data_IF_625267057325
#
_entry.id   IF_625267057325
#
_cell.length_a   1.000
_cell.length_b   1.000
_cell.length_c   1.000
_cell.angle_alpha   90.00
_cell.angle_beta   90.00
_cell.angle_gamma   90.00
#
_symmetry.space_group_name_H-M   'P 1'
#
loop_
_entity.id
_entity.type
_entity.pdbx_description
1 polymer ?
#
# COMPACT_ATOMS: atom_id res chain seq x y z
N UNK A 1 -41.30 64.93 29.12
CA UNK A 1 -41.11 64.60 27.46
C UNK A 1 -39.68 64.57 26.66
N UNK A 2 -38.43 63.63 27.49
CA UNK A 2 -37.50 63.47 27.70
C UNK A 2 -36.59 61.96 27.45
N UNK A 3 -37.56 61.02 26.93
CA UNK A 3 -37.13 59.81 26.72
C UNK A 3 -36.63 59.45 25.36
N UNK A 4 -37.10 60.29 24.13
CA UNK A 4 -36.99 59.61 23.16
C UNK A 4 -35.23 59.31 22.38
N UNK A 5 -34.57 60.60 22.56
CA UNK A 5 -33.49 61.27 22.16
C UNK A 5 -32.35 60.26 22.38
N UNK A 6 -32.36 59.62 23.99
CA UNK A 6 -31.48 58.61 24.68
C UNK A 6 -31.82 57.30 23.71
N UNK A 7 -32.86 57.10 23.82
CA UNK A 7 -33.42 55.55 23.14
C UNK A 7 -33.37 55.13 21.98
N UNK A 8 -33.10 56.42 20.89
CA UNK A 8 -32.41 56.06 19.66
C UNK A 8 -31.24 55.53 19.29
N UNK A 9 -30.10 56.19 20.37
CA UNK A 9 -28.56 56.41 20.66
C UNK A 9 -28.27 54.80 20.64
N UNK A 10 -29.08 54.57 21.68
CA UNK A 10 -28.44 53.04 22.02
C UNK A 10 -28.89 51.86 21.51
N UNK A 11 -30.31 52.19 20.85
CA UNK A 11 -30.65 51.16 19.15
C UNK A 11 -29.75 51.54 17.84
N UNK A 12 -28.76 52.53 18.01
CA UNK A 12 -27.71 52.98 17.20
C UNK A 12 -26.50 51.99 17.16
N UNK A 13 -26.29 51.98 18.39
CA UNK A 13 -24.77 51.61 19.20
C UNK A 13 -24.99 50.10 19.10
N UNK A 14 -26.16 49.61 19.27
CA UNK A 14 -26.68 48.12 19.69
C UNK A 14 -26.67 47.62 18.04
N UNK A 15 -27.06 48.35 17.11
CA UNK A 15 -26.84 47.84 15.39
C UNK A 15 -25.60 48.17 14.95
N UNK A 16 -24.38 48.55 15.65
CA UNK A 16 -23.78 49.03 15.03
C UNK A 16 -22.72 47.25 15.89
N UNK A 17 -22.90 47.22 16.77
CA UNK A 17 -22.47 46.30 17.50
C UNK A 17 -22.87 44.95 16.87
N UNK A 18 -24.10 44.61 16.14
CA UNK A 18 -24.42 43.81 15.76
C UNK A 18 -23.73 43.59 14.24
N UNK A 19 -23.79 44.88 13.44
CA UNK A 19 -23.09 44.75 12.41
C UNK A 19 -21.87 44.35 12.01
N UNK A 20 -21.20 44.78 13.52
CA UNK A 20 -19.33 44.47 13.86
C UNK A 20 -19.39 42.74 14.06
N UNK A 21 -20.34 41.72 14.85
CA UNK A 21 -20.47 41.00 14.89
C UNK A 21 -20.62 39.89 14.46
N UNK A 22 -21.44 40.31 12.88
CA UNK A 22 -21.82 39.65 11.87
C UNK A 22 -21.27 39.79 10.45
N UNK A 23 -19.56 41.08 10.49
CA UNK A 23 -18.72 41.16 10.20
C UNK A 23 -18.10 39.81 10.80
N UNK A 24 -17.51 39.66 11.81
CA UNK A 24 -16.74 38.90 12.38
C UNK A 24 -16.71 37.45 12.19
N UNK A 25 -18.29 36.80 12.05
CA UNK A 25 -18.87 35.76 11.81
C UNK A 25 -18.93 35.14 10.83
N UNK A 26 -18.91 36.24 9.79
CA UNK A 26 -18.65 35.93 8.15
C UNK A 26 -17.55 36.01 8.02
N UNK A 27 -16.36 36.39 8.25
CA UNK A 27 -14.93 36.28 8.59
C UNK A 27 -14.60 34.93 9.11
N UNK A 28 -15.12 34.66 9.62
CA UNK A 28 -14.22 33.19 10.62
C UNK A 28 -15.53 32.52 9.84
N UNK A 29 -16.41 32.88 8.94
CA UNK A 29 -16.73 31.52 8.37
C UNK A 29 -16.21 31.64 7.10
N UNK A 30 -15.86 32.55 6.54
CA UNK A 30 -14.95 32.51 5.37
C UNK A 30 -13.62 31.44 5.70
N UNK A 31 -12.85 32.02 6.76
CA UNK A 31 -11.42 31.34 7.40
C UNK A 31 -12.13 29.61 7.12
N UNK A 32 -12.79 28.85 8.03
CA UNK A 32 -12.94 28.12 7.88
C UNK A 32 -13.27 26.75 6.74
N UNK A 33 -14.31 28.17 6.23
CA UNK A 33 -14.43 27.81 4.76
C UNK A 33 -13.43 27.48 3.86
N UNK A 34 -12.22 28.41 4.03
CA UNK A 34 -11.17 28.04 3.54
C UNK A 34 -10.12 27.09 4.11
N UNK A 35 -10.27 26.59 5.07
CA UNK A 35 -9.41 25.74 5.93
C UNK A 35 -9.74 24.09 5.35
N UNK A 36 -11.77 24.25 5.22
CA UNK A 36 -11.83 22.83 4.95
C UNK A 36 -12.01 22.79 3.56
N UNK A 37 -11.79 23.55 2.74
CA UNK A 37 -11.59 23.65 1.35
C UNK A 37 -10.47 23.50 0.68
N UNK A 38 -9.16 23.78 1.82
CA UNK A 38 -7.54 23.81 1.55
C UNK A 38 -7.83 21.75 1.93
N UNK A 39 -8.26 21.46 3.17
CA UNK A 39 -8.50 20.16 3.25
C UNK A 39 -9.11 19.35 2.11
N UNK A 40 -10.32 19.70 1.60
CA UNK A 40 -10.50 19.29 0.39
C UNK A 40 -9.71 18.67 -0.73
N UNK A 41 -8.60 20.25 -1.11
CA UNK A 41 -7.97 20.35 -2.05
C UNK A 41 -5.91 19.65 -1.83
N UNK A 42 -6.66 19.34 -0.29
CA UNK A 42 -5.06 18.08 0.32
C UNK A 42 -5.29 16.98 -0.73
N UNK A 43 -6.64 16.20 -0.58
CA UNK A 43 -6.66 15.35 -1.48
C UNK A 43 -5.97 15.07 -2.64
N UNK A 44 -5.85 16.42 -3.67
CA UNK A 44 -4.82 16.28 -4.65
C UNK A 44 -3.84 16.55 -4.60
N UNK A 45 -3.39 16.75 -3.32
CA UNK A 45 -1.94 17.19 -2.88
C UNK A 45 -1.15 16.07 -2.29
N UNK A 46 -2.27 14.77 -1.68
CA UNK A 46 -1.34 13.63 -1.61
C UNK A 46 -1.59 12.42 -2.78
N UNK A 47 -0.83 13.02 -3.52
CA UNK A 47 -0.03 11.93 -4.58
C UNK A 47 1.03 11.25 -3.67
N UNK A 48 -0.13 10.01 -3.14
CA UNK A 48 1.07 8.96 -2.58
C UNK A 48 1.74 8.32 -3.27
N UNK A 49 3.08 8.44 -2.73
CA UNK A 49 3.86 8.10 -3.81
C UNK A 49 4.29 6.98 -4.60
N UNK A 50 3.58 6.24 -5.63
CA UNK A 50 3.62 5.15 -6.81
C UNK A 50 4.87 5.77 -7.47
N UNK A 51 5.66 4.49 -7.15
CA UNK A 51 6.90 4.59 -7.51
C UNK A 51 7.29 3.45 -8.41
N UNK A 52 7.59 3.46 -9.57
CA UNK A 52 7.90 2.08 -10.38
C UNK A 52 9.56 2.45 -10.74
N UNK A 53 10.26 0.99 -10.43
CA UNK A 53 11.80 1.09 -10.99
C UNK A 53 12.03 -0.38 -11.13
N UNK A 54 13.00 -0.10 -12.60
CA UNK A 54 13.60 -1.21 -13.42
C UNK A 54 14.57 -0.54 -13.01
N UNK A 55 15.27 -2.11 -12.42
CA UNK A 55 16.84 -2.11 -12.60
C UNK A 55 17.28 -3.38 -13.36
N UNK A 56 18.68 -3.53 -13.54
CA UNK A 56 19.35 -4.94 -13.61
C UNK A 56 20.12 -5.40 -12.35
N UNK A 57 20.12 -6.43 -11.81
CA UNK A 57 20.64 -6.73 -10.77
C UNK A 57 21.22 -8.11 -10.98
N UNK A 58 22.72 -7.81 -10.78
CA UNK A 58 23.90 -8.93 -11.28
C UNK A 58 24.20 -9.31 -12.40
N UNK A 59 23.93 -8.09 -13.03
CA UNK A 59 23.98 -8.48 -14.53
C UNK A 59 23.32 -9.30 -15.31
N UNK A 60 22.52 -10.09 -14.90
CA UNK A 60 21.57 -11.41 -15.62
C UNK A 60 20.21 -11.42 -15.08
N UNK A 61 19.52 -10.50 -14.00
CA UNK A 61 18.14 -10.67 -13.35
C UNK A 61 17.50 -8.88 -13.58
N UNK A 62 16.90 -9.20 -14.61
CA UNK A 62 15.83 -8.01 -14.35
C UNK A 62 14.96 -7.83 -13.67
N UNK A 63 15.10 -6.80 -12.29
CA UNK A 63 14.15 -6.17 -11.39
C UNK A 63 13.22 -4.86 -11.97
N UNK A 64 11.84 -5.51 -11.64
CA UNK A 64 10.84 -4.23 -11.49
C UNK A 64 9.89 -4.37 -9.92
N UNK A 65 9.75 -2.96 -9.41
CA UNK A 65 8.89 -3.04 -8.18
C UNK A 65 8.03 -1.93 -8.10
N UNK A 66 7.48 -2.21 -7.93
CA UNK A 66 6.56 -0.43 -7.46
C UNK A 66 6.39 -0.83 -5.66
N UNK A 67 6.35 0.75 -5.81
CA UNK A 67 5.95 0.87 -4.56
C UNK A 67 4.86 1.71 -4.18
N UNK A 68 3.51 1.96 -3.27
CA UNK A 68 2.52 2.38 -2.98
C UNK A 68 2.07 2.85 -1.43
N UNK A 69 1.91 3.93 -1.11
CA UNK A 69 1.75 4.27 0.22
C UNK A 69 0.31 4.73 0.23
N UNK A 70 -0.26 4.73 1.29
CA UNK A 70 -1.85 4.91 1.61
C UNK A 70 -2.13 5.93 2.74
N UNK A 71 -3.08 6.60 2.34
CA UNK A 71 -3.25 7.26 3.53
C UNK A 71 -3.13 7.50 4.58
N UNK A 72 -2.90 8.10 5.57
CA UNK A 72 -2.84 7.85 7.16
C UNK A 72 -3.90 7.11 7.91
N UNK A 73 -5.29 7.16 7.32
CA UNK A 73 -6.51 6.95 7.89
C UNK A 73 -7.05 4.78 7.18
N UNK A 74 -5.97 4.97 6.61
CA UNK A 74 -6.04 2.91 5.97
C UNK A 74 -5.36 2.37 7.24
N UNK A 75 -5.91 1.33 6.69
CA UNK A 75 -4.94 0.30 7.77
C UNK A 75 -3.55 -0.36 7.38
N UNK A 76 -3.64 -0.24 6.33
CA UNK A 76 -2.13 -0.72 5.42
C UNK A 76 -1.81 0.77 5.02
N UNK A 77 -0.08 0.87 5.61
CA UNK A 77 0.42 2.36 5.15
C UNK A 77 1.16 2.37 3.81
N UNK A 78 1.45 0.64 3.33
CA UNK A 78 2.05 0.77 2.35
C UNK A 78 2.20 -0.78 1.57
N UNK A 79 2.39 -0.68 0.42
CA UNK A 79 2.83 -2.11 0.04
C UNK A 79 3.80 -1.81 -1.07
N UNK A 80 5.16 -2.88 -1.11
CA UNK A 80 5.94 -3.24 -2.33
C UNK A 80 5.90 -4.67 -2.88
N UNK A 81 5.49 -4.17 -4.20
CA UNK A 81 5.81 -5.20 -5.21
C UNK A 81 6.89 -5.64 -6.07
N UNK A 82 7.59 -6.70 -6.56
CA UNK A 82 9.07 -7.24 -6.64
C UNK A 82 8.40 -8.33 -7.46
N UNK A 83 8.59 -8.20 -9.00
CA UNK A 83 8.95 -8.73 -9.79
C UNK A 83 10.41 -9.01 -10.49
N UNK A 84 10.95 -10.47 -10.49
CA UNK A 84 12.08 -10.65 -10.75
C UNK A 84 12.47 -11.65 -11.62
N UNK A 85 13.00 -11.41 -13.51
CA UNK A 85 13.25 -12.70 -14.36
C UNK A 85 14.51 -12.98 -14.52
N UNK A 86 14.50 -13.86 -15.54
CA UNK A 86 16.52 -13.91 -15.97
C UNK A 86 15.93 -13.18 -17.37
N UNK A 87 17.61 -12.73 -17.40
CA UNK A 87 17.67 -12.50 -18.97
C UNK A 87 18.61 -13.69 -19.75
N UNK A 88 17.89 -13.88 -20.26
CA UNK A 88 18.76 -15.55 -21.13
C UNK A 88 19.83 -15.03 -22.11
N UNK A 89 19.65 -13.92 -22.37
CA UNK A 89 20.46 -13.36 -23.65
C UNK A 89 21.84 -12.43 -22.89
N UNK A 90 21.77 -12.54 -21.38
CA UNK A 90 22.63 -11.81 -20.62
C UNK A 90 24.01 -12.61 -20.64
N UNK A 91 25.35 -11.92 -21.13
CA UNK A 91 26.38 -13.09 -21.13
C UNK A 91 27.01 -13.47 -19.60
N UNK A 92 26.99 -12.31 -18.53
CA UNK A 92 26.78 -12.89 -17.38
C UNK A 92 26.36 -14.54 -17.34
N UNK A 93 24.59 -14.40 -17.20
CA UNK A 93 24.71 -15.93 -17.14
C UNK A 93 24.51 -16.62 -18.24
N UNK A 94 25.30 -16.32 -19.74
CA UNK A 94 25.65 -17.34 -20.29
C UNK A 94 26.76 -18.01 -20.08
N UNK A 95 27.95 -17.33 -19.47
CA UNK A 95 28.99 -17.67 -18.73
C UNK A 95 29.19 -18.55 -17.23
N UNK A 96 27.71 -18.41 -17.02
CA UNK A 96 27.71 -19.82 -16.40
C UNK A 96 27.77 -21.22 -16.03
N UNK A 97 28.35 -21.97 -15.65
CA UNK A 97 28.34 -23.38 -15.69
C UNK A 97 26.95 -23.96 -15.66
N UNK A 98 26.12 -25.29 -16.26
CA UNK A 98 24.77 -25.70 -16.84
C UNK A 98 24.15 -26.05 -15.23
N UNK A 99 25.04 -26.27 -14.33
CA UNK A 99 24.04 -26.87 -13.19
C UNK A 99 24.09 -24.86 -12.25
N UNK A 100 24.52 -24.40 -12.54
CA UNK A 100 24.21 -22.75 -11.46
C UNK A 100 22.80 -21.94 -12.73
N UNK A 101 22.90 -22.08 -14.19
CA UNK A 101 21.99 -21.85 -15.31
C UNK A 101 20.59 -22.42 -14.63
N UNK A 102 20.78 -23.58 -14.29
CA UNK A 102 19.22 -24.29 -13.87
C UNK A 102 18.75 -24.16 -13.00
N UNK A 103 19.90 -24.06 -11.77
CA UNK A 103 19.17 -23.73 -10.37
C UNK A 103 19.00 -22.05 -10.15
N UNK A 104 19.26 -21.15 -11.40
CA UNK A 104 18.87 -19.93 -11.19
C UNK A 104 16.82 -19.66 -12.31
N UNK A 105 17.02 -20.72 -13.43
CA UNK A 105 15.76 -20.80 -14.29
C UNK A 105 14.99 -21.44 -13.13
N UNK A 106 15.29 -22.24 -12.42
CA UNK A 106 14.13 -22.96 -11.48
C UNK A 106 14.00 -21.82 -10.30
N UNK A 107 14.60 -20.90 -9.95
CA UNK A 107 14.26 -19.81 -9.26
C UNK A 107 13.35 -18.64 -9.14
N UNK A 108 12.98 -18.60 -10.82
CA UNK A 108 12.77 -17.63 -11.79
C UNK A 108 11.90 -17.77 -12.84
N UNK A 109 10.55 -16.83 -13.13
CA UNK A 109 10.17 -15.76 -12.37
C UNK A 109 9.67 -15.58 -11.25
N UNK A 110 10.10 -14.55 -10.28
CA UNK A 110 9.51 -14.57 -8.84
C UNK A 110 9.16 -13.26 -8.72
N UNK A 111 8.03 -13.33 -7.72
CA UNK A 111 7.40 -12.30 -7.18
C UNK A 111 6.91 -12.09 -6.32
N UNK A 112 7.04 -11.04 -5.35
CA UNK A 112 6.78 -10.86 -3.45
C UNK A 112 5.78 -9.67 -4.10
N UNK A 113 5.04 -9.25 -2.93
CA UNK A 113 4.44 -8.60 -2.48
C UNK A 113 4.52 -8.14 -1.12
N UNK A 114 4.79 -7.29 -0.35
CA UNK A 114 4.68 -6.89 1.04
C UNK A 114 4.19 -5.77 1.08
N UNK A 115 3.20 -5.90 2.52
CA UNK A 115 2.39 -4.70 2.59
C UNK A 115 3.42 -4.64 3.90
N UNK A 116 3.15 -3.44 4.36
CA UNK A 116 3.65 -2.27 5.94
C UNK A 116 2.33 -2.10 6.19
N UNK A 117 1.68 -2.35 7.60
CA UNK A 117 0.25 -2.35 8.30
C UNK A 117 0.67 -1.88 9.74
N UNK A 118 0.53 -0.85 10.08
CA UNK A 118 0.60 0.34 11.24
C UNK A 118 -0.72 -0.27 12.04
N UNK A 119 -0.66 -0.61 13.41
CA UNK A 119 -1.54 -0.64 14.12
C UNK A 119 -0.70 -0.11 15.52
N UNK A 120 -1.91 0.00 16.06
CA UNK A 120 -1.67 0.50 17.74
C UNK A 120 -1.20 0.15 18.85
N UNK A 121 0.11 -0.11 18.59
CA UNK A 121 0.88 -0.99 19.29
C UNK A 121 1.10 -2.42 19.41
N UNK A 122 -0.06 -3.23 18.62
CA UNK A 122 0.19 -4.76 18.43
C UNK A 122 1.07 -5.10 17.35
N UNK A 123 1.79 -5.82 17.80
CA UNK A 123 2.73 -7.01 16.87
C UNK A 123 1.28 -8.27 16.44
N UNK A 124 1.25 -8.07 15.06
CA UNK A 124 0.58 -9.07 14.02
C UNK A 124 1.52 -9.97 13.58
N UNK A 125 0.76 -11.17 13.39
CA UNK A 125 0.84 -12.12 12.68
C UNK A 125 -0.07 -12.34 11.49
N UNK A 126 -0.27 -13.41 10.52
CA UNK A 126 -1.16 -13.11 9.32
C UNK A 126 -1.07 -14.95 9.37
N UNK A 127 -2.25 -15.67 9.09
CA UNK A 127 -2.35 -16.81 8.76
C UNK A 127 -2.94 -16.81 7.33
N UNK A 128 -3.61 -16.05 6.51
CA UNK A 128 -4.33 -16.35 5.42
C UNK A 128 -4.24 -14.90 4.22
N UNK A 129 -4.30 -15.45 3.31
CA UNK A 129 -4.57 -13.70 2.29
C UNK A 129 -5.53 -14.65 0.92
N UNK A 130 -6.21 -13.51 1.19
CA UNK A 130 -7.78 -14.01 0.02
C UNK A 130 -7.64 -12.56 -1.31
N UNK A 131 -7.54 -13.20 -2.01
CA UNK A 131 -7.18 -12.83 -3.64
C UNK A 131 -8.70 -12.54 -4.05
N UNK A 132 -9.81 -11.37 -3.92
CA UNK A 132 -11.09 -11.31 -4.46
C UNK A 132 -10.97 -11.62 -5.66
N UNK A 133 -12.18 -12.31 -6.72
CA UNK A 133 -12.24 -12.78 -8.10
C UNK A 133 -10.94 -14.15 -8.43
N UNK A 134 -10.00 -14.36 -7.24
CA UNK A 134 -8.99 -15.56 -7.56
C UNK A 134 -9.24 -16.51 -6.81
N UNK A 135 -9.22 -17.79 -6.85
CA UNK A 135 -9.25 -19.07 -6.24
C UNK A 135 -7.81 -19.26 -5.99
N UNK A 136 -6.73 -18.62 -5.55
CA UNK A 136 -5.68 -18.67 -4.88
C UNK A 136 -5.28 -19.90 -3.73
N UNK A 137 -4.54 -20.50 -3.72
CA UNK A 137 -4.50 -21.91 -2.70
C UNK A 137 -3.43 -21.34 -1.83
N UNK A 138 -3.17 -21.55 -0.65
CA UNK A 138 -1.86 -21.36 0.09
C UNK A 138 -1.16 -22.45 -0.18
N UNK A 139 0.19 -22.43 -0.31
CA UNK A 139 1.69 -23.55 -0.57
C UNK A 139 2.18 -23.96 0.60
N UNK A 140 2.28 -25.21 1.09
CA UNK A 140 2.39 -25.29 1.69
C UNK A 140 3.70 -25.90 2.27
N UNK A 141 4.39 -26.25 1.18
CA UNK A 141 5.56 -26.97 0.91
C UNK A 141 7.13 -25.72 0.68
N UNK A 142 8.03 -25.99 1.22
CA UNK A 142 9.39 -25.10 0.93
C UNK A 142 9.43 -24.23 -0.61
N UNK A 143 9.81 -23.52 -0.80
CA UNK A 143 9.93 -22.60 -2.42
C UNK A 143 11.57 -23.07 -2.60
N UNK A 144 11.70 -24.25 -2.59
CA UNK A 144 13.06 -24.70 -3.43
C UNK A 144 12.71 -25.91 -4.34
N UNK A 145 11.41 -26.25 -4.52
CA UNK A 145 11.22 -26.98 -5.51
C UNK A 145 10.69 -26.12 -7.09
N UNK A 146 10.63 -26.46 -8.34
CA UNK A 146 10.55 -26.23 -9.32
C UNK A 146 8.79 -25.96 -9.46
N UNK A 147 8.45 -27.21 -8.99
CA UNK A 147 6.97 -27.49 -8.50
C UNK A 147 6.14 -25.83 -8.18
N UNK A 148 6.31 -24.99 -7.56
CA UNK A 148 5.59 -23.79 -7.13
C UNK A 148 5.87 -23.48 -8.39
N UNK A 149 7.12 -22.70 -9.27
CA UNK A 149 7.20 -21.95 -10.07
C UNK A 149 6.59 -22.43 -11.75
N UNK A 150 6.85 -23.92 -11.52
CA UNK A 150 5.75 -24.53 -12.97
C UNK A 150 4.19 -24.81 -13.21
N UNK A 151 3.82 -24.75 -11.67
CA UNK A 151 2.57 -25.31 -11.51
C UNK A 151 1.39 -23.99 -12.40
N UNK A 152 0.30 -24.32 -13.19
CA UNK A 152 -0.56 -23.93 -13.90
C UNK A 152 -1.73 -23.64 -12.45
N UNK A 153 -1.80 -24.13 -11.39
CA UNK A 153 -2.39 -23.66 -10.01
C UNK A 153 -2.23 -22.03 -9.51
N UNK A 154 -3.25 -21.23 -9.38
CA UNK A 154 -2.36 -20.36 -8.68
C UNK A 154 -2.44 -20.35 -7.03
N UNK A 155 -0.95 -20.21 -6.70
CA UNK A 155 -0.09 -20.90 -5.75
C UNK A 155 -0.05 -19.17 -4.84
N UNK A 156 -0.02 -19.47 -3.47
CA UNK A 156 0.93 -18.02 -3.08
C UNK A 156 1.34 -18.59 -1.61
N UNK A 157 2.68 -18.31 -1.23
CA UNK A 157 2.97 -18.45 0.01
C UNK A 157 3.40 -17.18 1.12
N UNK A 158 3.20 -17.60 2.31
CA UNK A 158 3.92 -16.34 3.62
C UNK A 158 5.21 -15.99 3.70
N UNK A 159 5.89 -15.47 3.41
CA UNK A 159 7.15 -15.51 3.50
C UNK A 159 7.21 -14.72 5.23
N UNK A 160 7.47 -15.95 6.53
CA UNK A 160 7.56 -15.29 7.88
C UNK A 160 8.88 -15.00 7.89
N UNK A 161 9.03 -13.56 8.36
CA UNK A 161 10.44 -12.73 8.76
C UNK A 161 10.39 -13.08 10.39
N UNK A 162 11.47 -13.70 10.44
CA UNK A 162 11.47 -14.52 11.90
C UNK A 162 12.19 -13.25 12.85
N UNK A 163 12.53 -11.83 11.79
CA UNK A 163 13.65 -10.47 12.32
C UNK A 163 12.10 -9.72 12.72
N UNK A 164 11.39 -9.34 13.54
CA UNK A 164 10.44 -8.89 14.07
C UNK A 164 11.61 -7.63 14.95
N UNK A 165 11.23 -6.47 14.77
CA UNK A 165 11.73 -5.32 14.73
C UNK A 165 11.54 -4.32 16.08
N UNK A 166 12.15 -5.61 17.20
CA UNK A 166 11.06 -5.37 18.54
C UNK A 166 11.61 -3.75 19.35
N UNK A 167 12.36 -2.97 18.53
CA UNK A 167 12.74 -1.78 18.85
C UNK A 167 11.56 -0.52 19.82
N UNK A 168 10.69 -1.07 19.82
CA UNK A 168 10.22 -0.04 20.53
C UNK A 168 9.14 -1.05 21.55
N UNK A 169 9.50 -1.54 22.40
CA UNK A 169 8.71 -1.89 23.73
C UNK A 169 9.06 -1.37 24.82
N UNK A 170 8.28 0.06 25.24
CA UNK A 170 8.72 0.87 26.38
C UNK A 170 7.15 1.67 26.18
N UNK A 171 6.63 2.44 27.84
CA UNK A 171 5.56 2.40 27.97
C UNK A 171 4.77 3.20 27.43
N UNK A 172 4.64 4.04 26.18
CA UNK A 172 4.56 4.84 25.09
C UNK A 172 3.29 4.22 24.46
N UNK A 173 2.35 4.66 23.62
CA UNK A 173 1.65 4.37 22.67
C UNK A 173 2.63 4.33 21.64
N UNK A 174 3.09 3.18 21.64
CA UNK A 174 4.09 2.91 20.82
C UNK A 174 3.21 2.14 19.59
N UNK A 175 3.93 3.18 18.15
CA UNK A 175 3.79 3.14 16.66
C UNK A 175 4.22 1.37 16.16
N UNK A 176 3.66 0.34 16.44
CA UNK A 176 3.82 -0.91 15.85
C UNK A 176 4.29 -1.46 14.17
N UNK A 177 5.25 -1.26 13.57
CA UNK A 177 5.15 -1.89 12.18
C UNK A 177 4.87 -3.19 11.84
N UNK A 178 4.50 -3.64 11.41
CA UNK A 178 4.31 -5.08 11.16
C UNK A 178 4.22 -5.17 9.66
N UNK A 179 5.23 -6.04 9.17
CA UNK A 179 6.02 -6.27 7.72
C UNK A 179 5.32 -7.51 7.36
N UNK A 180 4.21 -7.68 6.56
CA UNK A 180 3.63 -9.05 6.07
C UNK A 180 4.03 -8.99 4.65
N UNK A 181 4.91 -10.39 4.06
CA UNK A 181 5.58 -10.70 2.95
C UNK A 181 5.07 -11.60 2.10
N UNK A 182 4.14 -11.96 0.86
CA UNK A 182 3.99 -12.90 0.35
C UNK A 182 5.02 -12.72 -0.67
N UNK A 183 4.98 -14.46 -1.72
CA UNK A 183 5.04 -14.44 -2.80
C UNK A 183 3.87 -15.20 -3.22
N UNK A 184 4.32 -15.17 -4.89
CA UNK A 184 3.05 -16.32 -5.50
C UNK A 184 3.58 -16.58 -6.57
N UNK A 185 3.12 -17.57 -7.33
CA UNK A 185 3.17 -18.39 -8.57
C UNK A 185 3.41 -17.45 -9.72
N UNK A 186 3.57 -17.66 -10.75
CA UNK A 186 3.75 -17.32 -12.11
C UNK A 186 1.95 -17.37 -13.07
N UNK A 187 1.31 -18.50 -12.55
CA UNK A 187 -0.03 -18.74 -12.41
C UNK A 187 -1.04 -17.78 -11.89
N UNK A 188 -0.46 -17.26 -10.52
CA UNK A 188 -1.54 -16.38 -9.97
C UNK A 188 -0.57 -15.23 -9.95
N UNK A 189 0.23 -14.91 -10.68
CA UNK A 189 0.80 -13.61 -11.19
C UNK A 189 -0.08 -12.84 -12.23
N UNK A 190 -0.28 -14.05 -13.08
CA UNK A 190 -1.14 -14.01 -14.45
C UNK A 190 -2.67 -13.93 -14.35
N UNK A 191 -2.76 -14.65 -13.61
CA UNK A 191 -4.35 -14.22 -13.59
C UNK A 191 -4.98 -12.65 -12.47
N UNK A 192 -4.12 -12.47 -11.65
CA UNK A 192 -3.82 -11.00 -10.73
C UNK A 192 -3.88 -10.01 -11.92
N UNK A 193 -3.09 -10.24 -12.39
CA UNK A 193 -2.61 -9.33 -13.61
C UNK A 193 -4.56 -9.01 -14.72
N UNK A 194 -4.92 -9.76 -15.25
CA UNK A 194 -6.27 -9.51 -15.90
C UNK A 194 -7.15 -8.86 -15.07
N UNK A 195 -7.09 -8.69 -13.75
CA UNK A 195 -8.20 -8.15 -12.98
C UNK A 195 -8.63 -7.12 -13.12
N UNK A 196 -9.46 -6.09 -12.96
CA UNK A 196 -10.15 -4.93 -13.27
C UNK A 196 -9.43 -4.06 -11.87
N UNK A 197 -9.54 -4.64 -10.91
CA UNK A 197 -8.63 -3.90 -9.55
C UNK A 197 -8.15 -5.35 -8.86
N UNK A 198 -7.43 -4.84 -7.89
CA UNK A 198 -7.19 -5.27 -7.05
C UNK A 198 -7.44 -5.57 -5.28
N UNK A 199 -8.14 -6.00 -5.01
CA UNK A 199 -8.65 -5.82 -3.76
C UNK A 199 -8.25 -7.69 -3.07
N UNK A 200 -7.47 -7.53 -1.94
CA UNK A 200 -6.64 -8.35 -1.26
C UNK A 200 -6.83 -8.14 0.03
N UNK A 201 -7.43 -9.30 0.80
CA UNK A 201 -8.07 -9.15 2.22
C UNK A 201 -6.88 -10.08 3.06
N UNK A 202 -5.80 -9.53 3.93
CA UNK A 202 -5.06 -9.98 4.99
C UNK A 202 -5.73 -10.59 5.76
N UNK A 203 -5.82 -12.20 6.64
CA UNK A 203 -6.44 -12.52 7.38
C UNK A 203 -5.20 -12.70 8.95
N UNK A 204 -5.34 -11.65 9.93
CA UNK A 204 -4.82 -11.87 11.14
C UNK A 204 -4.93 -13.14 11.90
N UNK A 205 -4.01 -13.93 12.52
CA UNK A 205 -4.27 -14.67 13.53
C UNK A 205 -5.76 -14.70 14.75
N UNK A 206 -5.40 -13.81 15.05
CA UNK A 206 -7.11 -12.86 15.60
C UNK A 206 -8.44 -13.20 15.09
N UNK A 207 -8.59 -13.41 13.75
CA UNK A 207 -9.16 -13.00 12.34
C UNK A 207 -9.28 -11.47 12.28
N UNK A 208 -8.65 -10.93 12.78
CA UNK A 208 -8.65 -9.19 11.73
C UNK A 208 -8.67 -9.27 10.67
N UNK A 209 -9.51 -8.49 9.40
CA UNK A 209 -9.06 -8.64 8.66
C UNK A 209 -8.81 -7.19 8.21
N UNK A 210 -7.85 -6.98 7.10
CA UNK A 210 -7.21 -6.08 6.53
C UNK A 210 -7.36 -6.09 5.27
N UNK A 211 -8.10 -5.30 5.04
CA UNK A 211 -8.76 -4.91 3.07
C UNK A 211 -7.85 -4.54 2.63
N UNK A 212 -7.20 -4.31 1.42
CA UNK A 212 -6.56 -3.38 0.44
C UNK A 212 -7.18 -3.36 -1.11
N UNK A 213 -7.94 -2.50 -1.54
CA UNK A 213 -8.38 -2.10 -2.85
C UNK A 213 -7.90 -1.25 -3.43
N UNK A 214 -7.45 -1.55 -4.79
CA UNK A 214 -6.42 -0.57 -5.32
C UNK A 214 -6.18 -1.04 -6.69
N UNK A 215 -6.58 -0.02 -7.76
CA UNK A 215 -5.68 -0.17 -9.01
C UNK A 215 -5.55 -0.90 -9.16
N UNK A 216 -5.82 -2.12 -10.38
CA UNK A 216 -3.95 -3.07 -10.73
C UNK A 216 -3.07 -2.38 -11.45
N UNK A 217 -1.88 -2.14 -10.24
CA UNK A 217 -0.81 -1.99 -10.81
C UNK A 217 0.17 -3.16 -11.44
N UNK A 218 -0.51 -4.17 -11.16
CA UNK A 218 0.13 -5.45 -11.92
C UNK A 218 -0.08 -5.54 -13.27
N UNK A 219 -1.32 -4.84 -13.72
CA UNK A 219 -1.20 -4.83 -15.10
C UNK A 219 -0.56 -4.36 -16.15
N UNK A 220 -0.09 -2.89 -15.53
CA UNK A 220 1.00 -2.50 -15.56
C UNK A 220 2.19 -2.65 -17.01
N UNK A 221 2.57 -1.99 -18.34
CA UNK A 221 3.37 -2.14 -19.21
C UNK A 221 4.69 -2.97 -18.66
N UNK A 222 4.69 -2.09 -17.71
CA UNK A 222 6.54 -2.38 -16.70
C UNK A 222 6.33 -3.73 -16.44
N UNK A 223 4.96 -4.33 -15.83
CA UNK A 223 5.29 -6.07 -15.51
C UNK A 223 5.39 -6.76 -16.58
N UNK A 224 5.28 -6.46 -18.25
CA UNK A 224 5.00 -7.31 -19.26
C UNK A 224 6.58 -8.19 -19.12
N UNK A 225 6.21 -9.28 -18.52
CA UNK A 225 7.44 -10.55 -18.70
C UNK A 225 7.05 -10.63 -20.11
N UNK A 226 7.89 -10.22 -21.10
CA UNK A 226 7.78 -11.33 -22.58
C UNK A 226 8.60 -12.18 -22.62
N UNK A 227 8.35 -13.71 -22.84
CA UNK A 227 8.52 -14.97 -23.15
C UNK A 227 9.78 -14.40 -24.31
#
# INVERSE_FOLDING_TARGET
MFGGACMSKIKSLLFKIYILFLVCFCTFIILFLVMYLKDIRFDDVFDLKERYNTNMYDGMIHRHTYFKEFDLNSKIENIFFKASHVDLSSEVFNSLDELKRENIIASYPSFTLRFTIVDKGRLMTFKDVIFDGVNAKFYNYKITKPEFTTSDEPYFQIITNDALDQKYLGEYPVRVVNKFVITFNEALFKVLREQVKLKITLVAHDDVEYVLETSNFLSEKHFNISH
#
